data_IF_865296333862
#
_entry.id   IF_865296333862
#
_cell.length_a   1.000
_cell.length_b   1.000
_cell.length_c   1.000
_cell.angle_alpha   90.00
_cell.angle_beta   90.00
_cell.angle_gamma   90.00
#
_symmetry.space_group_name_H-M   'P 1'
#
loop_
_entity.id
_entity.type
_entity.pdbx_description
1 polymer ?
#
# COMPACT_ATOMS: atom_id res chain seq x y z
N UNK A 1 31.19 -60.70 -4.96
CA UNK A 1 29.96 -59.59 -4.75
C UNK A 1 29.82 -59.93 -3.25
N UNK A 2 30.02 -58.37 -2.73
CA UNK A 2 29.87 -58.71 -0.98
C UNK A 2 28.64 -58.57 -0.52
N UNK A 3 28.71 -58.89 0.77
CA UNK A 3 27.33 -59.73 1.39
C UNK A 3 27.10 -58.13 2.75
N UNK A 4 26.28 -57.73 3.18
CA UNK A 4 25.68 -57.23 4.58
C UNK A 4 25.56 -56.03 4.50
N UNK A 5 24.45 -55.36 5.07
CA UNK A 5 23.23 -55.96 5.92
C UNK A 5 21.99 -55.15 6.36
N UNK A 6 20.58 -55.36 6.69
CA UNK A 6 19.57 -54.73 7.03
C UNK A 6 19.36 -53.98 7.60
N UNK A 7 18.17 -52.82 8.19
CA UNK A 7 18.04 -52.04 8.92
C UNK A 7 17.25 -50.53 8.72
N UNK A 8 15.88 -50.38 9.02
CA UNK A 8 15.02 -50.99 9.72
C UNK A 8 13.62 -50.07 8.85
N UNK A 9 12.52 -50.70 9.56
CA UNK A 9 11.17 -50.62 9.20
C UNK A 9 10.65 -50.10 10.38
N UNK A 10 9.91 -48.78 9.99
CA UNK A 10 9.12 -48.21 11.64
C UNK A 10 8.16 -47.73 10.54
N UNK A 11 6.88 -48.15 10.24
CA UNK A 11 5.67 -47.47 10.15
C UNK A 11 5.39 -46.73 11.35
N UNK A 12 5.37 -45.38 11.02
CA UNK A 12 4.56 -44.46 11.94
C UNK A 12 3.24 -44.49 11.18
N UNK A 13 2.46 -44.93 12.07
CA UNK A 13 0.12 -44.60 11.74
C UNK A 13 0.37 -43.90 12.01
N UNK A 14 0.77 -42.88 12.74
CA UNK A 14 0.34 -41.58 12.93
C UNK A 14 -0.59 -40.99 11.95
N UNK A 15 -1.66 -40.26 11.60
CA UNK A 15 -2.20 -39.63 11.15
C UNK A 15 -1.06 -38.43 11.07
N UNK A 16 -1.29 -38.27 10.00
CA UNK A 16 -0.55 -36.59 9.60
C UNK A 16 -1.53 -35.80 10.27
N UNK A 17 -0.72 -34.88 10.85
CA UNK A 17 -1.56 -33.46 11.85
C UNK A 17 -2.13 -33.01 10.85
N UNK A 18 -3.72 -33.36 10.75
CA UNK A 18 -4.84 -32.62 9.89
C UNK A 18 -4.52 -31.32 10.26
N UNK A 19 -4.17 -30.46 9.03
CA UNK A 19 -4.39 -29.05 9.43
C UNK A 19 -5.71 -28.82 10.31
N UNK A 20 -5.30 -28.67 11.41
CA UNK A 20 -6.15 -27.80 12.45
C UNK A 20 -6.93 -26.43 11.24
N UNK A 21 -7.85 -26.92 10.73
CA UNK A 21 -8.69 -25.19 10.08
C UNK A 21 -9.35 -25.04 10.95
N UNK A 22 -8.38 -24.12 11.86
CA UNK A 22 -8.28 -23.33 12.98
C UNK A 22 -9.17 -22.49 11.64
N UNK A 23 -10.91 -22.61 12.27
CA UNK A 23 -11.86 -21.55 11.25
C UNK A 23 -11.50 -20.19 11.91
N UNK A 24 -10.53 -19.48 11.25
CA UNK A 24 -10.57 -18.12 12.09
C UNK A 24 -11.63 -17.29 11.46
N UNK A 25 -12.34 -16.86 12.00
CA UNK A 25 -13.28 -15.81 12.08
C UNK A 25 -12.80 -15.26 11.37
N UNK A 26 -13.99 -14.82 10.09
CA UNK A 26 -13.80 -13.86 8.64
C UNK A 26 -13.45 -12.70 9.91
N UNK A 27 -12.67 -11.98 9.01
CA UNK A 27 -12.69 -10.09 9.65
C UNK A 27 -13.45 -9.80 7.69
N UNK A 28 -14.55 -8.86 8.25
CA UNK A 28 -14.81 -8.63 6.77
C UNK A 28 -15.19 -6.82 7.42
N UNK A 29 -14.97 -5.80 6.17
CA UNK A 29 -15.61 -4.61 5.97
C UNK A 29 -16.57 -4.26 7.18
N UNK A 30 -17.75 -5.14 7.12
CA UNK A 30 -19.20 -5.06 8.02
C UNK A 30 -18.46 -5.18 9.48
N UNK A 31 -18.29 -6.31 9.88
CA UNK A 31 -17.50 -6.80 11.29
C UNK A 31 -16.55 -5.51 11.55
N UNK A 32 -15.88 -4.68 10.98
CA UNK A 32 -15.21 -3.56 11.12
C UNK A 32 -16.08 -2.26 11.60
N UNK A 33 -17.41 -2.71 10.88
CA UNK A 33 -18.35 -1.31 11.35
C UNK A 33 -17.91 -0.11 10.38
N UNK A 34 -17.22 -0.43 9.36
CA UNK A 34 -16.74 1.07 8.41
C UNK A 34 -17.90 1.09 7.04
N UNK A 35 -18.02 2.52 7.37
CA UNK A 35 -19.41 3.06 7.10
C UNK A 35 -18.83 3.70 5.52
N UNK A 36 -17.57 3.87 5.14
CA UNK A 36 -16.80 4.60 4.32
C UNK A 36 -17.88 4.55 2.81
N UNK A 37 -17.56 5.09 1.75
CA UNK A 37 -18.12 4.88 0.25
C UNK A 37 -17.29 3.65 -0.27
N UNK A 38 -17.97 3.20 -0.94
CA UNK A 38 -17.78 2.07 -1.61
C UNK A 38 -16.92 2.39 -2.72
N UNK A 39 -16.19 1.79 -3.21
CA UNK A 39 -14.98 2.85 -4.49
C UNK A 39 -15.66 2.27 -6.16
N UNK A 40 -16.72 1.29 -6.01
CA UNK A 40 -17.34 0.63 -7.33
C UNK A 40 -17.05 1.00 -8.74
N UNK A 41 -15.44 1.06 -9.19
CA UNK A 41 -14.48 1.40 -9.85
C UNK A 41 -14.13 2.85 -10.17
N UNK A 42 -14.04 3.41 -8.72
CA UNK A 42 -14.55 5.23 -8.91
C UNK A 42 -13.79 5.64 -7.47
N UNK A 43 -13.03 6.08 -7.69
CA UNK A 43 -12.15 6.78 -6.67
C UNK A 43 -13.14 8.44 -6.45
N UNK A 44 -13.90 8.64 -5.63
CA UNK A 44 -14.26 9.75 -4.78
C UNK A 44 -12.99 10.72 -4.54
N UNK A 45 -12.91 11.48 -5.00
CA UNK A 45 -11.83 12.76 -4.57
C UNK A 45 -12.34 13.63 -4.28
N UNK A 46 -12.52 14.88 -2.95
CA UNK A 46 -12.83 16.02 -2.53
C UNK A 46 -12.73 16.87 -3.96
N UNK A 47 -13.02 18.10 -3.68
CA UNK A 47 -12.38 19.65 -4.42
C UNK A 47 -11.23 19.57 -4.06
N UNK A 48 -10.31 20.04 -5.12
CA UNK A 48 -8.78 20.77 -5.03
C UNK A 48 -8.67 21.79 -4.04
N UNK A 49 -8.03 22.11 -2.55
CA UNK A 49 -8.03 23.58 -2.04
C UNK A 49 -7.57 24.30 -2.96
N UNK A 50 -7.75 25.75 -2.67
CA UNK A 50 -7.45 26.69 -3.57
C UNK A 50 -5.73 27.27 -3.42
N UNK A 51 -5.41 27.60 -4.28
CA UNK A 51 -3.89 27.71 -4.46
C UNK A 51 -3.54 28.92 -3.22
N UNK A 52 -2.21 28.60 -2.37
CA UNK A 52 -1.45 29.29 -1.59
C UNK A 52 -1.48 30.68 -2.10
N UNK A 53 -1.21 31.94 -1.71
CA UNK A 53 -0.82 32.95 -2.29
C UNK A 53 0.74 32.54 -2.66
N UNK A 54 1.01 33.32 -3.92
CA UNK A 54 2.11 33.42 -4.71
C UNK A 54 1.67 32.34 -5.92
N UNK A 55 1.11 31.70 -6.08
CA UNK A 55 0.83 30.28 -6.81
C UNK A 55 -0.73 30.25 -7.39
N UNK A 56 -0.93 30.10 -8.74
CA UNK A 56 -2.37 30.26 -9.32
C UNK A 56 -2.56 28.59 -9.05
N UNK A 57 -4.22 28.89 -9.32
CA UNK A 57 -4.76 27.53 -9.23
C UNK A 57 -4.74 26.57 -10.79
N UNK A 58 -4.20 27.65 -11.68
CA UNK A 58 -3.84 26.51 -12.84
C UNK A 58 -3.05 25.01 -12.57
N UNK A 59 -1.91 25.80 -12.17
CA UNK A 59 -0.53 24.60 -11.70
C UNK A 59 -1.17 24.09 -10.47
N UNK A 60 -1.87 24.25 -9.32
CA UNK A 60 -2.29 22.95 -8.66
C UNK A 60 -3.67 21.86 -9.05
N UNK A 61 -4.45 22.48 -10.60
CA UNK A 61 -5.27 22.16 -11.18
C UNK A 61 -4.44 21.09 -11.72
N UNK A 62 -3.13 20.93 -12.17
CA UNK A 62 -2.42 20.46 -13.24
C UNK A 62 -1.91 19.31 -12.39
N UNK A 63 -1.48 19.68 -11.22
CA UNK A 63 -0.91 18.78 -10.24
C UNK A 63 -2.12 17.57 -9.91
N UNK A 64 -3.00 18.15 -9.28
CA UNK A 64 -4.14 17.68 -8.78
C UNK A 64 -4.69 16.52 -9.63
N UNK A 65 -5.03 16.73 -11.13
CA UNK A 65 -5.23 16.08 -12.70
C UNK A 65 -4.20 14.77 -12.55
N UNK A 66 -2.91 15.12 -11.63
CA UNK A 66 -2.05 14.11 -12.47
C UNK A 66 -1.64 12.56 -10.82
N UNK A 67 -2.04 13.31 -9.69
CA UNK A 67 -2.44 12.91 -8.05
C UNK A 67 -3.37 12.37 -8.51
N UNK A 68 -4.70 12.45 -8.99
CA UNK A 68 -6.03 11.89 -9.09
C UNK A 68 -5.76 10.82 -9.88
N UNK A 69 -5.73 10.51 -11.15
CA UNK A 69 -5.27 9.62 -11.69
C UNK A 69 -4.28 8.17 -11.07
N UNK A 70 -3.39 9.01 -10.92
CA UNK A 70 -2.23 8.40 -9.77
C UNK A 70 -3.27 7.69 -8.83
N UNK A 71 -3.37 7.92 -7.78
CA UNK A 71 -4.55 7.72 -6.75
C UNK A 71 -5.45 6.62 -7.47
N UNK A 72 -6.23 6.97 -8.54
CA UNK A 72 -7.06 5.89 -9.13
C UNK A 72 -6.39 4.91 -9.58
N UNK A 73 -5.32 4.62 -10.33
CA UNK A 73 -4.45 3.29 -10.69
C UNK A 73 -3.70 2.66 -9.81
N UNK A 74 -3.40 3.21 -8.31
CA UNK A 74 -2.84 2.58 -7.57
C UNK A 74 -3.68 1.88 -6.41
N UNK A 75 -5.00 2.40 -6.60
CA UNK A 75 -6.16 2.27 -5.14
C UNK A 75 -7.08 1.45 -5.53
N UNK A 76 -7.78 1.44 -7.12
CA UNK A 76 -9.13 1.16 -7.32
C UNK A 76 -8.91 0.23 -8.91
N UNK A 77 -7.62 0.58 -9.54
CA UNK A 77 -7.37 -0.36 -10.82
C UNK A 77 -6.90 -1.52 -10.17
N UNK A 78 -7.97 -2.46 -11.09
CA UNK A 78 -7.63 -4.65 -10.91
C UNK A 78 -6.22 -4.46 -12.02
N UNK A 79 -6.19 -3.85 -12.69
CA UNK A 79 -4.84 -4.41 -13.61
C UNK A 79 -4.12 -3.59 -12.93
N UNK A 80 -3.88 -2.36 -11.89
CA UNK A 80 -2.99 -2.16 -10.74
C UNK A 80 -2.38 -2.86 -9.80
N UNK A 81 -3.56 -3.56 -9.10
CA UNK A 81 -3.47 -4.96 -8.39
C UNK A 81 -2.59 -6.10 -8.48
N UNK A 82 -2.72 -6.51 -9.75
CA UNK A 82 -1.90 -7.63 -9.89
C UNK A 82 -1.25 -7.57 -11.29
N UNK A 83 -0.40 -6.38 -11.43
CA UNK A 83 0.63 -5.70 -12.50
C UNK A 83 1.73 -6.44 -11.90
N UNK A 84 2.67 -6.84 -12.99
CA UNK A 84 3.86 -7.48 -12.74
C UNK A 84 4.95 -6.24 -12.92
N UNK A 85 4.33 -5.20 -13.26
CA UNK A 85 4.88 -3.88 -13.53
C UNK A 85 4.22 -2.68 -13.07
N UNK A 86 3.96 -2.72 -12.14
CA UNK A 86 2.87 -1.45 -11.75
C UNK A 86 3.25 -0.10 -12.05
N UNK A 87 5.15 0.18 -12.18
CA UNK A 87 5.68 0.95 -12.06
C UNK A 87 5.71 2.05 -13.84
N UNK A 88 5.62 0.42 -14.94
CA UNK A 88 5.33 1.17 -16.20
C UNK A 88 3.85 1.42 -16.27
N UNK A 89 2.25 0.95 -15.95
CA UNK A 89 1.18 1.81 -15.66
C UNK A 89 1.33 2.81 -14.97
N UNK A 90 1.85 3.55 -13.62
CA UNK A 90 1.87 4.66 -13.61
C UNK A 90 2.93 5.49 -14.03
N UNK A 91 4.00 5.48 -14.75
CA UNK A 91 4.83 6.06 -15.86
C UNK A 91 3.75 6.57 -17.02
N UNK A 92 2.58 5.93 -17.20
CA UNK A 92 1.40 6.24 -18.07
C UNK A 92 0.73 7.46 -17.85
N UNK A 93 0.42 7.99 -16.66
CA UNK A 93 0.09 9.03 -15.51
C UNK A 93 0.73 10.04 -15.48
N UNK A 94 2.38 9.70 -14.94
CA UNK A 94 3.17 10.81 -14.72
C UNK A 94 3.96 11.65 -15.97
N UNK A 95 3.67 12.92 -15.82
CA UNK A 95 4.44 13.56 -17.04
C UNK A 95 6.04 13.02 -17.05
N UNK A 96 6.52 13.05 -18.10
CA UNK A 96 8.03 12.19 -18.59
C UNK A 96 8.62 12.44 -17.58
N UNK A 97 9.65 13.91 -17.10
CA UNK A 97 10.57 14.15 -15.89
C UNK A 97 10.03 13.69 -14.67
N UNK A 98 8.65 13.90 -14.31
CA UNK A 98 8.56 13.68 -12.92
C UNK A 98 8.70 12.05 -13.25
N UNK A 99 8.32 11.24 -14.23
CA UNK A 99 8.23 9.70 -14.06
C UNK A 99 9.65 9.40 -13.93
N UNK A 100 11.08 10.10 -14.87
CA UNK A 100 12.00 9.69 -14.41
C UNK A 100 12.89 10.19 -12.85
N UNK A 101 12.31 10.70 -12.82
CA UNK A 101 12.74 11.51 -11.30
C UNK A 101 12.04 10.31 -9.95
N UNK A 102 11.03 9.80 -10.31
CA UNK A 102 10.51 8.64 -9.31
C UNK A 102 10.71 7.37 -9.61
N UNK A 103 11.24 6.81 -10.91
CA UNK A 103 12.25 5.96 -11.02
C UNK A 103 13.42 6.05 -9.97
N UNK A 104 14.36 7.04 -10.17
CA UNK A 104 15.43 6.81 -9.63
C UNK A 104 15.26 7.15 -7.93
N UNK A 105 14.14 7.57 -7.55
CA UNK A 105 13.37 7.20 -5.89
C UNK A 105 13.16 5.83 -5.70
N UNK A 106 12.41 5.51 -5.93
CA UNK A 106 12.52 3.52 -6.36
C UNK A 106 13.87 2.62 -5.95
N UNK A 107 14.73 3.58 -6.35
CA UNK A 107 16.04 2.17 -6.78
C UNK A 107 16.19 1.91 -5.07
N UNK A 108 16.02 2.57 -3.94
CA UNK A 108 16.50 2.31 -2.72
C UNK A 108 15.29 1.55 -1.60
N UNK A 109 14.37 1.62 -2.78
CA UNK A 109 13.08 1.08 -1.67
C UNK A 109 13.05 -0.55 -1.52
N UNK A 110 12.25 -1.13 -0.25
CA UNK A 110 12.26 -2.28 -0.08
C UNK A 110 11.30 -2.98 -0.38
N UNK A 111 10.61 -2.45 -1.09
CA UNK A 111 9.27 -3.18 -1.67
C UNK A 111 8.79 -1.77 -2.64
N UNK A 112 9.31 -1.65 -3.60
CA UNK A 112 9.56 -0.42 -5.01
C UNK A 112 7.97 -1.05 -5.73
N UNK A 113 7.26 -2.40 -5.90
CA UNK A 113 6.01 -1.78 -6.19
C UNK A 113 4.89 -1.46 -5.60
N UNK A 114 5.25 -2.08 -4.54
CA UNK A 114 4.25 -1.20 -3.18
C UNK A 114 4.68 0.10 -3.08
N UNK A 115 5.68 0.77 -3.67
CA UNK A 115 5.68 1.88 -3.21
C UNK A 115 4.61 2.98 -4.21
N UNK A 116 4.75 1.97 -5.36
CA UNK A 116 4.08 2.72 -6.82
C UNK A 116 2.35 2.69 -6.60
N UNK A 117 2.14 1.46 -6.50
CA UNK A 117 0.38 0.80 -6.46
C UNK A 117 0.48 -0.05 -5.13
N UNK A 118 -1.12 -0.31 -5.08
CA UNK A 118 -1.55 -1.62 -4.00
C UNK A 118 -1.69 -2.74 -5.07
N UNK A 119 -0.58 -3.70 -4.45
CA UNK A 119 -0.34 -4.93 -5.17
C UNK A 119 -0.53 -5.65 -4.43
N UNK A 120 -1.29 -6.73 -4.54
CA UNK A 120 -1.99 -8.36 -3.55
C UNK A 120 -1.19 -9.35 -4.41
N UNK A 121 -0.97 -10.39 -3.49
CA UNK A 121 -0.11 -11.36 -3.82
C UNK A 121 -0.84 -12.35 -4.89
N UNK A 122 -0.61 -13.07 -5.48
CA UNK A 122 -1.16 -13.73 -7.00
C UNK A 122 -2.15 -15.40 -6.31
N UNK A 123 -2.13 -15.50 -5.00
CA UNK A 123 -3.31 -16.15 -4.03
C UNK A 123 -4.10 -15.36 -3.57
N UNK A 124 -4.09 -13.76 -3.66
CA UNK A 124 -5.01 -13.27 -2.64
C UNK A 124 -5.75 -12.50 -3.69
N UNK A 125 -7.24 -12.40 -3.52
CA UNK A 125 -8.06 -12.23 -4.45
C UNK A 125 -8.93 -10.73 -3.44
N UNK A 126 -8.91 -9.97 -4.10
CA UNK A 126 -9.97 -8.86 -3.64
C UNK A 126 -11.68 -9.38 -4.01
N UNK A 127 -12.04 -8.80 -2.62
CA UNK A 127 -13.41 -9.70 -2.40
C UNK A 127 -14.62 -8.35 -2.69
N UNK A 128 -15.14 -8.15 -3.95
CA UNK A 128 -16.34 -6.82 -3.82
C UNK A 128 -15.59 -5.55 -4.56
N UNK A 129 -15.80 -4.50 -3.99
CA UNK A 129 -15.51 -3.05 -4.02
C UNK A 129 -15.19 -2.96 -2.74
N UNK A 130 -13.74 -1.70 -2.65
CA UNK A 130 -13.05 -0.97 -1.06
C UNK A 130 -14.03 -0.38 -0.88
N UNK A 131 -13.53 -0.13 0.54
CA UNK A 131 -13.88 1.28 0.90
C UNK A 131 -13.12 2.31 1.09
N UNK A 132 -13.62 3.35 0.74
CA UNK A 132 -11.99 4.48 0.36
C UNK A 132 -12.23 5.58 0.83
N UNK A 133 -12.04 6.49 1.80
CA UNK A 133 -11.82 7.90 1.64
C UNK A 133 -10.89 8.37 1.06
N UNK A 134 -10.97 9.97 0.93
CA UNK A 134 -9.36 10.93 0.11
C UNK A 134 -9.81 11.77 1.11
N UNK A 135 -8.24 12.50 1.32
CA UNK A 135 -7.87 13.54 1.43
C UNK A 135 -6.86 14.55 1.04
N UNK A 136 -7.00 15.92 1.23
CA UNK A 136 -6.19 16.79 0.14
C UNK A 136 -5.05 17.57 1.66
N UNK A 137 -4.03 17.85 1.02
CA UNK A 137 -3.10 18.80 1.76
C UNK A 137 -2.59 19.29 0.66
N UNK A 138 -2.31 21.30 1.17
CA UNK A 138 -1.34 21.91 0.37
C UNK A 138 -0.50 22.67 1.24
N UNK A 139 0.71 22.48 1.24
CA UNK A 139 1.38 23.14 1.70
C UNK A 139 2.37 24.17 1.13
N UNK A 140 2.97 25.33 1.53
CA UNK A 140 4.12 26.23 0.74
C UNK A 140 5.65 26.01 2.06
N UNK A 141 6.32 25.28 1.02
CA UNK A 141 7.96 25.49 1.96
C UNK A 141 8.95 25.96 1.03
N UNK A 142 9.99 25.64 1.37
CA UNK A 142 11.45 26.32 0.48
C UNK A 142 12.22 25.59 0.98
N UNK A 143 12.62 25.67 -0.30
CA UNK A 143 14.46 24.58 -0.30
C UNK A 143 15.68 25.06 0.07
N UNK A 144 16.76 24.52 -0.17
CA UNK A 144 17.94 24.71 0.60
C UNK A 144 18.47 25.90 -0.19
N UNK A 145 17.82 26.63 -1.14
CA UNK A 145 17.96 27.89 -1.60
C UNK A 145 17.36 28.84 -1.60
N UNK A 146 16.29 28.44 -0.17
CA UNK A 146 15.27 29.41 0.16
C UNK A 146 14.18 30.14 -0.91
N UNK A 147 14.12 29.16 -1.82
CA UNK A 147 13.18 29.78 -3.05
C UNK A 147 11.76 28.49 -2.48
N UNK A 148 10.68 29.59 -2.73
CA UNK A 148 9.24 28.76 -2.82
C UNK A 148 8.56 27.69 -3.30
N UNK A 149 8.31 26.84 -3.06
CA UNK A 149 7.87 25.77 -3.50
C UNK A 149 6.24 25.63 -3.11
N UNK A 150 5.15 24.97 -3.65
CA UNK A 150 3.43 23.90 -3.26
C UNK A 150 4.33 22.99 -3.42
N UNK A 151 3.68 22.30 -1.99
CA UNK A 151 3.48 20.90 -2.17
C UNK A 151 1.52 20.81 -2.24
N UNK A 152 1.72 19.77 -2.98
CA UNK A 152 0.29 19.60 -3.13
C UNK A 152 0.24 17.22 -3.37
N UNK A 153 -0.79 17.12 -1.82
CA UNK A 153 -0.44 15.77 -1.35
C UNK A 153 -1.97 15.36 -1.52
N UNK A 154 -2.40 14.30 -1.88
CA UNK A 154 -3.55 13.38 -1.98
C UNK A 154 -3.32 11.89 -1.31
N UNK A 155 -4.04 11.69 0.05
CA UNK A 155 -3.99 10.60 0.50
C UNK A 155 -5.02 9.76 0.16
N UNK A 156 -5.01 8.29 -0.12
CA UNK A 156 -6.54 7.69 -0.22
C UNK A 156 -6.24 6.71 1.18
N UNK A 157 -7.05 6.08 1.94
CA UNK A 157 -7.28 5.63 2.60
C UNK A 157 -7.92 4.32 2.28
N UNK A 158 -7.72 3.42 1.88
CA UNK A 158 -8.54 1.66 1.20
C UNK A 158 -8.65 1.09 2.17
N UNK A 159 -9.83 0.45 2.76
CA UNK A 159 -10.30 -0.63 3.24
C UNK A 159 -10.20 -2.22 2.35
N UNK A 160 -9.62 -3.39 2.14
CA UNK A 160 -9.91 -4.25 1.12
C UNK A 160 -10.45 -5.15 1.84
N UNK A 161 -11.24 -5.79 1.37
CA UNK A 161 -11.69 -6.88 2.07
C UNK A 161 -10.85 -8.45 1.18
N UNK A 162 -9.90 -9.31 1.45
CA UNK A 162 -9.49 -10.39 0.71
C UNK A 162 -9.44 -11.34 1.17
N UNK A 163 -9.26 -12.38 0.47
CA UNK A 163 -9.34 -13.81 0.78
C UNK A 163 -8.04 -14.57 -0.13
N UNK A 164 -6.97 -15.21 0.72
CA UNK A 164 -6.28 -15.85 0.03
C UNK A 164 -6.59 -17.27 -0.22
N UNK A 165 -6.91 -17.53 -1.71
CA UNK A 165 -7.62 -19.40 -2.37
C UNK A 165 -8.92 -18.80 -1.74
N UNK A 166 -9.45 -20.19 -1.28
CA UNK A 166 -10.89 -20.22 -0.79
C UNK A 166 -10.95 -20.17 0.93
N UNK A 167 -9.78 -19.50 1.35
CA UNK A 167 -9.76 -19.00 2.79
C UNK A 167 -10.84 -17.93 3.51
N UNK A 168 -10.44 -17.64 4.74
CA UNK A 168 -12.15 -16.55 5.54
C UNK A 168 -11.46 -15.40 5.10
N UNK A 169 -12.43 -14.52 4.78
CA UNK A 169 -12.49 -13.48 4.97
C UNK A 169 -11.66 -12.22 5.47
N UNK A 170 -10.29 -11.52 5.23
CA UNK A 170 -9.67 -11.02 5.94
C UNK A 170 -9.79 -9.43 5.90
N UNK A 171 -9.31 -8.06 5.75
CA UNK A 171 -9.07 -7.16 5.63
C UNK A 171 -7.75 -6.16 5.43
N UNK A 172 -7.55 -5.72 4.43
CA UNK A 172 -5.90 -5.27 4.33
C UNK A 172 -6.57 -3.52 4.40
N UNK A 173 -5.89 -2.94 5.13
CA UNK A 173 -5.93 -0.85 5.14
C UNK A 173 -4.61 -1.07 4.55
N UNK A 174 -4.72 0.31 3.60
CA UNK A 174 -3.98 0.86 2.94
C UNK A 174 -3.78 2.41 3.53
N UNK A 175 -2.52 3.26 3.60
CA UNK A 175 -3.02 4.39 3.75
C UNK A 175 -1.80 4.62 2.23
N UNK A 176 -2.14 5.49 1.90
CA UNK A 176 -1.22 5.82 0.36
C UNK A 176 -1.34 7.64 0.21
N UNK A 177 0.22 7.83 0.49
CA UNK A 177 -0.14 9.35 -0.06
C UNK A 177 0.88 9.96 -1.46
N UNK A 178 0.36 10.67 -2.12
CA UNK A 178 0.76 10.93 -3.37
C UNK A 178 1.06 12.11 -3.31
N UNK A 179 2.92 12.56 -3.97
CA UNK A 179 2.48 14.29 -3.72
C UNK A 179 3.59 14.83 -4.99
N UNK A 180 3.01 15.47 -5.52
CA UNK A 180 3.38 16.66 -6.36
C UNK A 180 3.78 18.30 -5.76
N UNK A 181 5.87 18.47 -6.02
CA UNK A 181 5.57 20.10 -5.86
C UNK A 181 6.27 20.58 -7.15
N UNK A 182 5.72 22.16 -7.01
CA UNK A 182 5.78 22.75 -8.00
C UNK A 182 6.40 24.11 -7.59
N UNK A 183 7.74 24.16 -8.35
CA UNK A 183 7.96 26.13 -8.01
C UNK A 183 7.24 26.91 -8.65
N UNK A 184 7.23 28.60 -9.02
CA UNK A 184 6.13 29.71 -9.20
C UNK A 184 6.97 29.52 -11.01
N UNK A 185 5.44 29.44 -11.51
CA UNK A 185 5.61 29.99 -13.05
C UNK A 185 6.19 28.57 -13.29
N UNK A 186 5.51 26.93 -13.13
CA UNK A 186 6.27 26.02 -13.98
C UNK A 186 5.25 25.43 -14.24
N UNK A 187 5.44 25.17 -15.43
CA UNK A 187 3.79 24.50 -16.64
C UNK A 187 4.30 23.04 -15.77
N UNK A 188 5.40 22.25 -16.25
CA UNK A 188 5.23 20.62 -16.59
C UNK A 188 6.50 19.85 -15.51
N UNK A 189 6.93 20.98 -14.66
CA UNK A 189 8.39 20.10 -14.33
C UNK A 189 7.86 20.19 -12.83
N UNK A 190 7.57 18.95 -12.33
CA UNK A 190 6.70 18.44 -11.02
C UNK A 190 7.96 17.56 -10.21
N UNK A 191 8.20 18.35 -8.95
CA UNK A 191 9.30 17.64 -8.22
C UNK A 191 8.24 15.99 -7.98
N UNK A 192 8.50 15.05 -7.58
CA UNK A 192 7.08 14.44 -7.07
C UNK A 192 8.03 13.54 -5.51
N UNK A 193 6.89 13.16 -4.73
CA UNK A 193 7.43 11.97 -3.87
C UNK A 193 5.74 11.67 -3.41
N UNK A 194 6.32 10.61 -1.90
CA UNK A 194 5.22 9.88 -1.51
C UNK A 194 5.19 9.33 -0.06
N UNK A 195 4.50 7.97 -0.08
CA UNK A 195 4.59 7.32 1.03
C UNK A 195 3.51 6.36 1.35
N UNK A 196 3.52 5.49 2.18
CA UNK A 196 2.33 4.21 1.91
C UNK A 196 2.57 3.49 3.29
N UNK A 197 1.60 3.36 4.14
CA UNK A 197 1.32 2.28 4.72
C UNK A 197 0.53 1.19 4.54
N UNK A 198 0.33 -0.22 5.37
CA UNK A 198 -0.45 -0.90 5.71
C UNK A 198 -0.68 -1.33 7.02
N UNK A 199 -1.93 -2.05 7.26
CA UNK A 199 -2.47 -2.77 8.41
C UNK A 199 -3.39 -3.49 7.89
N UNK A 200 -2.97 -4.72 8.79
CA UNK A 200 -3.39 -5.89 8.33
C UNK A 200 -2.87 -6.93 7.27
N UNK A 201 -2.05 -6.21 6.84
CA UNK A 201 -1.00 -6.99 5.92
C UNK A 201 0.49 -7.66 6.77
N UNK A 202 1.00 -8.78 5.93
CA UNK A 202 2.00 -9.28 5.89
C UNK A 202 3.24 -8.40 5.84
N UNK A 203 3.74 -8.16 7.11
CA UNK A 203 5.04 -7.64 6.86
C UNK A 203 6.41 -8.28 6.03
N UNK A 204 6.44 -9.25 6.27
CA UNK A 204 7.67 -10.32 5.43
C UNK A 204 7.26 -10.23 4.37
N UNK A 205 5.76 -10.64 3.71
CA UNK A 205 5.54 -10.81 2.53
C UNK A 205 5.66 -9.45 1.65
N UNK A 206 5.43 -8.33 2.26
CA UNK A 206 5.63 -7.14 2.00
C UNK A 206 7.36 -6.77 1.41
N UNK A 207 8.27 -7.14 2.42
CA UNK A 207 9.18 -7.02 2.53
C UNK A 207 10.36 -8.20 2.16
N UNK A 208 9.80 -9.53 1.31
CA UNK A 208 10.37 -10.72 0.35
C UNK A 208 9.87 -10.36 -0.17
N UNK A 209 8.21 -10.26 -0.78
CA UNK A 209 7.87 -10.43 -2.02
C UNK A 209 6.91 -9.30 -2.38
N UNK A 210 7.35 -7.97 -1.89
CA UNK A 210 6.84 -6.87 -2.51
C UNK A 210 5.20 -6.82 -2.94
N UNK A 211 4.29 -7.19 -2.14
CA UNK A 211 3.05 -8.07 -2.57
C UNK A 211 2.28 -7.79 -0.85
N UNK A 212 1.17 -7.48 -1.24
CA UNK A 212 -0.07 -7.42 -0.30
C UNK A 212 -0.72 -8.25 0.51
N UNK A 213 -0.19 -9.60 1.12
CA UNK A 213 -0.85 -10.40 1.54
C UNK A 213 -1.48 -10.22 3.23
N UNK A 214 -2.60 -10.57 3.27
CA UNK A 214 -3.24 -10.13 4.94
C UNK A 214 -2.61 -10.85 5.97
N UNK A 215 -2.41 -10.37 6.71
CA UNK A 215 -1.36 -11.28 8.12
C UNK A 215 -2.13 -12.66 8.68
N UNK A 216 -0.93 -13.39 8.97
CA UNK A 216 -1.95 -14.47 9.17
C UNK A 216 -1.87 -14.38 11.17
N UNK A 217 -1.63 -13.90 11.52
CA UNK A 217 -1.73 -13.16 12.96
C UNK A 217 -2.85 -12.37 13.19
N UNK A 218 -4.14 -13.10 13.41
CA UNK A 218 -5.36 -11.88 13.47
C UNK A 218 -5.82 -11.41 14.66
N UNK A 219 -4.55 -11.31 15.77
CA UNK A 219 -5.00 -10.44 17.00
C UNK A 219 -3.78 -8.91 16.64
N UNK A 220 -2.62 -9.41 15.95
CA UNK A 220 -2.36 -8.33 15.48
C UNK A 220 -2.25 -7.49 14.04
N UNK A 221 -3.20 -7.92 13.20
CA UNK A 221 -3.81 -7.64 12.17
C UNK A 221 -5.03 -7.12 12.27
N UNK A 222 -6.33 -7.22 13.33
CA UNK A 222 -6.92 -6.06 14.16
C UNK A 222 -6.83 -5.40 14.67
N UNK A 223 -5.23 -5.54 15.46
CA UNK A 223 -4.84 -3.97 16.16
C UNK A 223 -4.23 -2.95 15.42
N UNK A 224 -4.09 -3.41 14.30
CA UNK A 224 -3.26 -2.17 13.16
C UNK A 224 -4.06 -1.62 12.72
N UNK A 225 -5.78 -3.24 12.06
CA UNK A 225 -6.69 -1.72 11.42
C UNK A 225 -7.27 -1.03 12.51
N UNK A 226 -7.64 -1.03 13.56
CA UNK A 226 -8.11 -0.51 14.16
C UNK A 226 -7.43 1.33 14.24
N UNK A 227 -5.92 1.05 14.56
CA UNK A 227 -5.24 2.37 13.89
C UNK A 227 -5.57 2.72 12.98
N UNK A 228 -5.46 1.95 11.62
CA UNK A 228 -6.09 2.33 10.05
C UNK A 228 -7.73 2.89 10.30
N UNK A 229 -8.43 2.34 11.15
CA UNK A 229 -10.07 2.90 11.33
C UNK A 229 -10.51 4.16 11.13
N UNK A 230 -9.08 4.49 12.60
CA UNK A 230 -9.09 5.89 13.06
C UNK A 230 -8.69 6.68 12.47
N UNK A 231 -7.59 6.68 11.72
CA UNK A 231 -7.28 7.45 10.41
C UNK A 231 -8.05 8.18 9.52
N UNK A 232 -8.97 6.52 8.92
CA UNK A 232 -9.06 6.61 7.77
C UNK A 232 -11.06 7.19 7.77
N UNK A 233 -11.54 7.47 9.42
CA UNK A 233 -12.15 8.50 9.70
C UNK A 233 -11.98 9.65 10.24
N UNK A 234 -10.64 10.27 9.75
CA UNK A 234 -9.99 11.71 9.84
C UNK A 234 -10.50 12.12 8.70
N UNK A 235 -10.46 13.74 8.76
CA UNK A 235 -10.85 14.62 7.66
C UNK A 235 -9.35 15.48 7.07
N UNK A 236 -7.98 14.94 8.20
CA UNK A 236 -6.77 15.40 7.51
C UNK A 236 -5.56 14.39 7.39
N UNK A 237 -5.04 14.47 6.45
CA UNK A 237 -3.77 13.86 6.03
C UNK A 237 -3.34 13.25 7.02
N UNK A 238 -2.66 12.31 7.27
CA UNK A 238 -2.30 11.90 8.58
C UNK A 238 -1.73 10.59 8.36
N UNK A 239 -0.57 10.11 8.38
CA UNK A 239 0.65 8.88 8.48
C UNK A 239 1.00 8.93 9.53
N UNK A 240 0.60 7.81 10.55
CA UNK A 240 0.78 7.71 11.77
C UNK A 240 2.43 7.25 12.16
N UNK A 241 3.35 7.28 12.85
CA UNK A 241 4.57 7.20 12.79
C UNK A 241 4.41 5.68 13.49
N UNK A 242 5.76 4.76 12.82
CA UNK A 242 5.41 3.30 12.50
C UNK A 242 7.06 3.29 13.94
N UNK A 243 6.45 2.44 14.91
CA UNK A 243 7.56 1.94 15.74
C UNK A 243 8.33 1.32 15.16
N UNK A 244 9.80 1.54 15.85
CA UNK A 244 10.86 1.34 15.32
C UNK A 244 10.83 -0.26 14.92
N UNK A 245 10.29 -1.05 16.09
CA UNK A 245 10.22 -2.49 15.78
C UNK A 245 9.33 -3.10 14.47
N UNK A 246 8.43 -2.45 13.91
CA UNK A 246 7.41 -2.25 13.03
C UNK A 246 8.27 -1.80 11.80
N UNK A 247 9.50 -0.95 11.63
CA UNK A 247 10.20 -0.09 10.53
C UNK A 247 10.86 -1.67 9.94
N UNK A 248 10.40 -1.32 8.72
CA UNK A 248 10.96 -2.75 7.70
C UNK A 248 12.30 -2.02 6.97
N UNK A 249 13.56 -2.70 8.24
CA UNK A 249 14.89 -2.37 7.93
C UNK A 249 16.01 -3.73 7.82
N UNK A 250 16.90 -3.45 6.94
CA UNK A 250 17.87 -4.32 7.00
C UNK A 250 18.10 -5.70 7.60
N UNK A 251 18.01 -5.37 9.15
CA UNK A 251 17.72 -6.57 10.15
C UNK A 251 16.53 -6.94 10.32
N UNK A 252 15.14 -6.37 9.79
CA UNK A 252 14.04 -7.03 9.78
C UNK A 252 13.78 -8.26 8.40
N UNK A 253 14.43 -7.59 7.40
CA UNK A 253 14.72 -8.07 6.24
C UNK A 253 15.20 -9.57 6.24
N UNK A 254 16.29 -9.42 7.37
CA UNK A 254 17.46 -10.79 7.92
C UNK A 254 16.49 -11.66 8.38
N UNK A 255 15.69 -10.83 9.32
CA UNK A 255 14.37 -11.92 10.48
C UNK A 255 13.68 -12.73 9.61
N UNK A 256 13.15 -11.74 8.53
CA UNK A 256 12.33 -12.86 7.65
C UNK A 256 12.40 -13.48 6.92
N UNK A 257 13.97 -13.47 6.04
CA UNK A 257 15.02 -14.72 5.72
C UNK A 257 15.23 -15.58 6.36
N UNK A 258 15.93 -15.45 7.67
CA UNK A 258 15.75 -16.31 8.52
C UNK A 258 14.96 -17.03 9.28
N UNK A 259 13.84 -16.53 9.14
CA UNK A 259 12.61 -17.65 10.03
C UNK A 259 11.49 -18.35 8.78
N UNK A 260 11.96 -17.90 7.21
CA UNK A 260 11.16 -18.98 6.80
C UNK A 260 12.28 -20.57 6.09
N UNK A 261 13.31 -20.69 7.13
CA UNK A 261 13.98 -22.02 6.58
C UNK A 261 13.28 -22.84 8.25
#
# INVERSE_FOLDING_TARGET
MAIVVSGCSSGSSDPEPTPTATSSRPVTLASLGLDWPTAQGRLVVPKVPSAPAGFDDKTLGRMATVLEKWARLSTVDDGGWHSGDPLSDVRTVLPKETAGTFEQQLRGQISPHLAVANVFGDDVTVVGSPMITTAWRVATEKDQANERFVRLELQTRAAYEVRIGNGPSRVIGVLRVHSLTAYKDTTDDFGIGGGWQEFGASDCALALDDQLVPDSDREHGLKDLKTFIKVGNGTKLEMPELPVEDQVDPEFLKRCRDGQV
#
